data_IF_870748629894
#
_entry.id   IF_870748629894
#
_cell.length_a   1.000
_cell.length_b   1.000
_cell.length_c   1.000
_cell.angle_alpha   90.00
_cell.angle_beta   90.00
_cell.angle_gamma   90.00
#
_symmetry.space_group_name_H-M   'P 1'
#
loop_
_entity.id
_entity.type
_entity.pdbx_description
1 polymer ?
#
# COMPACT_ATOMS: atom_id res chain seq x y z
N UNK A 1 29.34 -31.96 73.94
CA UNK A 1 30.40 -32.49 73.89
C UNK A 1 30.56 -32.33 72.16
N UNK A 2 31.51 -31.39 71.53
CA UNK A 2 32.33 -31.44 70.42
C UNK A 2 31.34 -31.18 69.11
N UNK A 3 31.17 -30.32 67.71
CA UNK A 3 32.59 -29.51 67.59
C UNK A 3 32.50 -28.12 66.84
N UNK A 4 33.09 -27.56 66.84
CA UNK A 4 33.26 -25.86 66.28
C UNK A 4 33.66 -26.91 64.54
N UNK A 5 32.67 -26.50 63.51
CA UNK A 5 33.55 -25.82 62.21
C UNK A 5 32.91 -24.51 61.64
N UNK A 6 34.07 -23.17 61.35
CA UNK A 6 33.59 -22.59 60.83
C UNK A 6 33.43 -22.77 59.16
N UNK A 7 32.63 -21.54 58.41
CA UNK A 7 32.73 -21.62 56.90
C UNK A 7 32.06 -20.33 56.89
N UNK A 8 32.96 -18.73 56.78
CA UNK A 8 33.22 -18.03 55.72
C UNK A 8 32.14 -17.66 55.42
N UNK A 9 31.00 -16.42 55.11
CA UNK A 9 30.48 -15.76 54.46
C UNK A 9 31.52 -15.19 52.72
N UNK A 10 30.88 -15.51 52.08
CA UNK A 10 30.89 -14.76 50.94
C UNK A 10 29.87 -14.22 50.34
N UNK A 11 29.95 -12.70 50.70
CA UNK A 11 28.65 -11.77 49.71
C UNK A 11 29.34 -11.41 48.36
N UNK A 12 28.33 -12.55 47.76
CA UNK A 12 28.53 -11.83 46.19
C UNK A 12 27.55 -11.35 45.89
N UNK A 13 27.96 -9.99 45.45
CA UNK A 13 26.87 -8.78 44.73
C UNK A 13 26.67 -9.45 43.67
N UNK A 14 25.20 -9.06 43.65
CA UNK A 14 24.80 -9.70 41.93
C UNK A 14 25.14 -8.20 41.04
N UNK A 15 25.72 -8.19 40.00
CA UNK A 15 26.41 -7.20 39.27
C UNK A 15 24.93 -7.87 38.10
N UNK A 16 24.15 -7.08 37.96
CA UNK A 16 23.27 -6.99 36.91
C UNK A 16 23.84 -6.63 35.48
N UNK A 17 24.49 -7.87 34.86
CA UNK A 17 24.96 -7.19 33.34
C UNK A 17 23.95 -7.91 32.27
N UNK A 18 22.95 -6.84 31.84
CA UNK A 18 22.75 -6.95 30.26
C UNK A 18 23.40 -7.84 29.67
N UNK A 19 23.10 -8.58 28.64
CA UNK A 19 23.83 -8.76 27.19
C UNK A 19 22.73 -8.16 26.47
N UNK A 20 23.37 -6.90 25.68
CA UNK A 20 23.22 -6.15 24.92
C UNK A 20 23.87 -6.77 23.41
N UNK A 21 22.68 -7.29 22.69
CA UNK A 21 23.28 -8.51 21.62
C UNK A 21 23.43 -7.10 20.55
N UNK A 22 24.69 -6.94 20.34
CA UNK A 22 24.41 -5.96 18.96
C UNK A 22 23.74 -6.28 17.95
N UNK A 23 23.01 -5.63 17.15
CA UNK A 23 22.80 -5.29 15.35
C UNK A 23 23.59 -5.52 14.62
N UNK A 24 23.88 -6.70 14.24
CA UNK A 24 25.08 -7.12 13.29
C UNK A 24 24.08 -7.60 11.82
N UNK A 25 24.44 -6.88 11.08
CA UNK A 25 24.18 -6.37 9.55
C UNK A 25 24.28 -7.40 9.17
N UNK A 26 22.57 -8.81 8.75
CA UNK A 26 22.81 -9.79 7.76
C UNK A 26 22.51 -8.63 6.54
N UNK A 27 23.52 -8.47 5.67
CA UNK A 27 23.59 -8.71 4.42
C UNK A 27 24.73 -8.61 4.21
N UNK A 28 24.57 -9.59 2.34
CA UNK A 28 25.88 -10.56 2.40
C UNK A 28 26.98 -10.95 2.67
N UNK A 29 26.15 -12.22 2.16
CA UNK A 29 27.28 -13.45 2.64
C UNK A 29 26.35 -14.56 2.01
N UNK A 30 25.25 -14.48 1.77
CA UNK A 30 24.62 -15.81 0.45
C UNK A 30 24.18 -15.52 -0.81
N UNK A 31 24.60 -14.89 -1.60
CA UNK A 31 25.09 -14.51 -2.76
C UNK A 31 26.44 -14.91 -3.58
N UNK A 32 26.29 -16.63 -3.28
CA UNK A 32 27.06 -17.25 -5.07
C UNK A 32 27.62 -18.91 -4.77
N UNK A 33 26.58 -19.87 -4.55
CA UNK A 33 26.73 -20.93 -4.89
C UNK A 33 25.95 -21.35 -5.67
N UNK A 34 26.44 -21.52 -7.21
CA UNK A 34 25.40 -22.19 -8.06
C UNK A 34 25.60 -23.10 -7.69
N UNK A 35 24.07 -24.06 -7.35
CA UNK A 35 24.30 -25.45 -7.35
C UNK A 35 23.87 -25.87 -8.05
N UNK A 36 24.91 -26.77 -9.06
CA UNK A 36 24.85 -27.45 -10.27
C UNK A 36 23.19 -28.14 -10.63
N UNK A 37 22.36 -28.48 -11.13
CA UNK A 37 20.89 -28.39 -11.11
C UNK A 37 21.64 -29.98 -11.88
N UNK A 38 20.94 -31.00 -11.43
CA UNK A 38 20.98 -32.17 -11.47
C UNK A 38 20.32 -32.15 -12.63
N UNK A 39 20.48 -33.01 -13.76
CA UNK A 39 19.37 -33.12 -15.02
C UNK A 39 18.39 -34.33 -14.72
N UNK A 40 17.62 -33.76 -14.15
CA UNK A 40 16.16 -34.15 -14.21
C UNK A 40 15.64 -34.99 -15.47
N UNK A 41 15.51 -35.70 -15.15
CA UNK A 41 14.59 -36.68 -17.01
C UNK A 41 13.24 -35.74 -17.50
N UNK A 42 13.36 -35.41 -18.56
CA UNK A 42 12.77 -34.33 -19.44
C UNK A 42 12.03 -35.30 -20.74
N UNK A 43 12.89 -36.50 -20.30
CA UNK A 43 11.87 -37.50 -21.80
C UNK A 43 10.83 -37.45 -21.16
N UNK A 44 10.18 -37.74 -20.24
CA UNK A 44 8.38 -37.69 -20.19
C UNK A 44 7.78 -36.44 -20.85
N UNK A 45 8.57 -35.67 -20.95
CA UNK A 45 8.04 -34.40 -21.61
C UNK A 45 7.37 -34.20 -22.96
N UNK A 46 6.72 -33.76 -24.21
CA UNK A 46 6.84 -33.78 -25.41
C UNK A 46 7.91 -32.86 -25.71
N UNK A 47 9.05 -33.11 -26.83
CA UNK A 47 9.57 -32.53 -27.70
C UNK A 47 8.98 -31.24 -28.25
N UNK A 48 9.90 -29.77 -28.16
CA UNK A 48 9.35 -28.81 -29.10
C UNK A 48 9.25 -29.26 -30.07
N UNK A 49 7.94 -28.25 -30.32
CA UNK A 49 7.93 -28.12 -32.22
C UNK A 49 8.53 -27.54 -32.66
N UNK A 50 9.09 -27.68 -34.24
CA UNK A 50 9.92 -27.26 -35.05
C UNK A 50 9.78 -25.51 -34.89
N UNK A 51 9.12 -24.97 -34.15
CA UNK A 51 9.04 -23.55 -34.05
C UNK A 51 8.86 -22.85 -32.29
N UNK A 52 9.03 -23.66 -31.76
CA UNK A 52 8.65 -23.74 -30.37
C UNK A 52 10.48 -23.90 -29.55
N UNK A 53 10.31 -23.60 -28.68
CA UNK A 53 11.81 -23.86 -27.64
C UNK A 53 11.29 -24.27 -26.31
N UNK A 54 11.71 -25.40 -25.91
CA UNK A 54 11.67 -25.59 -24.27
C UNK A 54 13.12 -25.39 -23.64
N UNK A 55 12.35 -24.94 -22.63
CA UNK A 55 12.63 -23.98 -21.47
C UNK A 55 12.15 -25.11 -20.17
N UNK A 56 13.59 -25.43 -19.53
CA UNK A 56 13.01 -26.32 -18.25
C UNK A 56 13.73 -25.38 -17.01
N UNK A 57 12.94 -25.39 -16.38
CA UNK A 57 13.38 -24.50 -14.43
C UNK A 57 13.35 -25.58 -13.82
N UNK A 58 14.63 -25.94 -13.19
CA UNK A 58 14.98 -26.89 -12.09
C UNK A 58 14.95 -25.91 -10.99
N UNK A 59 14.51 -26.38 -10.01
CA UNK A 59 14.76 -25.40 -8.43
C UNK A 59 15.21 -26.06 -7.42
N UNK A 60 16.36 -25.81 -6.50
CA UNK A 60 17.10 -25.98 -5.53
C UNK A 60 16.02 -26.57 -4.34
N UNK A 61 16.68 -27.48 -3.82
CA UNK A 61 15.53 -28.54 -2.72
C UNK A 61 15.47 -27.13 -1.54
N UNK A 62 14.71 -27.55 -1.18
CA UNK A 62 14.34 -26.48 0.42
C UNK A 62 13.51 -27.20 1.05
N UNK A 63 13.94 -26.61 2.73
CA UNK A 63 13.52 -27.38 3.62
C UNK A 63 11.65 -26.85 3.86
N UNK A 64 11.24 -25.89 3.94
CA UNK A 64 9.28 -25.56 3.61
C UNK A 64 9.38 -25.04 2.46
N UNK A 65 9.22 -25.75 1.62
CA UNK A 65 9.23 -25.21 0.17
C UNK A 65 7.54 -24.40 0.34
N UNK A 66 6.36 -24.83 1.09
CA UNK A 66 5.48 -23.73 0.98
C UNK A 66 5.57 -22.34 1.21
N UNK A 67 6.22 -21.94 1.71
CA UNK A 67 6.39 -20.52 2.02
C UNK A 67 7.45 -19.50 0.77
N UNK A 68 7.58 -20.98 -0.66
CA UNK A 68 8.21 -20.08 -1.52
C UNK A 68 7.33 -20.70 -2.90
N UNK A 69 6.85 -19.78 -3.45
CA UNK A 69 6.61 -19.31 -5.14
C UNK A 69 7.35 -18.72 -5.73
N UNK A 70 6.99 -19.95 -7.09
CA UNK A 70 8.11 -19.45 -8.69
C UNK A 70 6.90 -18.52 -9.34
N UNK A 71 7.51 -17.42 -9.69
CA UNK A 71 6.98 -16.35 -10.27
C UNK A 71 7.70 -16.27 -12.07
N UNK A 72 6.31 -16.65 -13.05
CA UNK A 72 7.63 -17.38 -14.40
C UNK A 72 6.71 -16.09 -15.39
N UNK A 73 7.90 -15.73 -16.03
CA UNK A 73 6.92 -14.63 -17.07
C UNK A 73 7.91 -14.66 -18.31
N UNK A 74 7.55 -14.54 -19.70
CA UNK A 74 8.26 -14.44 -21.03
C UNK A 74 8.59 -13.21 -21.35
N UNK A 75 9.62 -13.06 -22.06
CA UNK A 75 10.44 -11.95 -21.97
C UNK A 75 10.74 -11.45 -23.67
N UNK A 76 10.61 -10.78 -24.72
CA UNK A 76 11.40 -10.66 -25.82
C UNK A 76 12.30 -9.35 -25.92
N UNK A 77 13.13 -9.65 -26.08
CA UNK A 77 14.06 -8.36 -26.68
C UNK A 77 13.73 -7.33 -28.09
N UNK A 78 13.40 -6.27 -27.77
CA UNK A 78 12.87 -5.17 -28.78
C UNK A 78 13.44 -4.08 -28.56
N UNK A 79 13.06 -3.34 -29.78
CA UNK A 79 13.44 -1.74 -29.61
C UNK A 79 12.22 -0.95 -29.24
N UNK A 80 12.02 -0.60 -27.93
CA UNK A 80 11.29 0.31 -27.59
C UNK A 80 11.67 1.83 -27.20
N UNK A 81 10.69 2.54 -26.68
CA UNK A 81 10.90 4.05 -26.33
C UNK A 81 10.62 4.44 -24.62
N UNK A 82 10.06 5.29 -24.46
CA UNK A 82 10.15 5.89 -23.36
C UNK A 82 8.86 5.30 -22.41
N UNK A 83 7.93 4.78 -23.18
CA UNK A 83 6.69 4.38 -22.94
C UNK A 83 6.73 2.90 -22.01
N UNK A 84 6.00 2.61 -21.11
CA UNK A 84 5.95 1.17 -20.23
C UNK A 84 5.34 0.32 -21.68
N UNK A 85 5.98 -0.82 -21.75
CA UNK A 85 5.82 -1.77 -22.68
C UNK A 85 5.23 -2.98 -21.92
N UNK A 86 4.42 -3.72 -22.35
CA UNK A 86 3.97 -5.43 -22.10
C UNK A 86 3.89 -5.98 -22.89
N UNK A 87 4.35 -6.96 -23.47
CA UNK A 87 4.05 -8.33 -24.17
C UNK A 87 2.92 -8.45 -24.14
N UNK A 88 1.76 -8.76 -24.71
CA UNK A 88 0.55 -9.73 -24.87
C UNK A 88 1.05 -11.14 -24.69
N UNK A 89 0.01 -12.20 -24.16
CA UNK A 89 0.16 -13.37 -24.26
C UNK A 89 0.26 -13.87 -22.56
N UNK A 90 -0.20 -15.51 -22.57
CA UNK A 90 -0.71 -16.09 -21.55
C UNK A 90 0.31 -17.41 -21.90
N UNK A 91 1.07 -17.98 -20.09
CA UNK A 91 1.10 -18.70 -19.73
C UNK A 91 0.04 -19.87 -19.78
N UNK A 92 -0.30 -20.97 -20.59
CA UNK A 92 -1.28 -21.87 -20.39
C UNK A 92 -0.80 -23.25 -19.85
N UNK A 93 -1.44 -23.73 -19.37
CA UNK A 93 -0.97 -25.08 -18.29
C UNK A 93 -1.84 -25.81 -18.85
N UNK A 94 -1.02 -27.09 -19.65
CA UNK A 94 -1.34 -28.01 -19.84
C UNK A 94 -1.25 -29.65 -19.15
N UNK A 95 -1.60 -30.03 -19.03
CA UNK A 95 -1.95 -31.66 -18.55
C UNK A 95 -1.28 -32.60 -19.12
N UNK A 96 -0.16 -33.34 -18.76
CA UNK A 96 0.49 -34.46 -19.23
C UNK A 96 -0.32 -35.40 -18.92
N UNK A 97 -0.88 -36.74 -20.08
CA UNK A 97 -1.85 -37.20 -19.81
C UNK A 97 -1.01 -38.82 -19.63
N UNK A 98 -1.70 -38.75 -18.32
CA UNK A 98 -1.21 -40.13 -17.68
C UNK A 98 0.10 -40.16 -16.80
N UNK A 99 0.37 -39.08 -16.15
CA UNK A 99 1.73 -38.47 -15.40
C UNK A 99 0.78 -37.98 -14.42
N UNK A 100 -0.01 -37.01 -14.39
CA UNK A 100 -0.37 -36.29 -13.42
C UNK A 100 0.39 -34.28 -12.92
N UNK A 101 1.15 -34.41 -14.26
CA UNK A 101 2.33 -33.27 -14.18
C UNK A 101 1.76 -32.27 -15.43
N UNK A 102 1.71 -30.85 -14.91
CA UNK A 102 1.95 -29.94 -15.94
C UNK A 102 2.75 -29.48 -16.62
N UNK A 103 2.49 -29.28 -17.78
CA UNK A 103 3.56 -28.21 -18.37
C UNK A 103 3.48 -26.99 -19.19
N UNK A 104 3.39 -25.82 -18.96
CA UNK A 104 3.20 -24.78 -19.57
C UNK A 104 3.43 -24.40 -21.03
N UNK A 105 2.66 -23.81 -21.79
CA UNK A 105 2.42 -23.37 -23.41
C UNK A 105 2.35 -21.82 -23.12
N UNK A 106 3.55 -21.02 -23.77
CA UNK A 106 3.74 -19.69 -23.58
C UNK A 106 2.26 -19.19 -25.54
N UNK A 107 1.35 -18.33 -25.19
CA UNK A 107 0.62 -18.38 -26.14
C UNK A 107 0.77 -16.93 -26.24
N UNK A 108 1.03 -16.55 -27.54
CA UNK A 108 0.91 -15.08 -27.88
C UNK A 108 0.86 -14.72 -29.38
N UNK A 109 0.59 -13.82 -29.57
CA UNK A 109 0.52 -13.10 -31.27
C UNK A 109 1.38 -12.55 -31.28
N UNK A 110 2.53 -12.00 -30.28
CA UNK A 110 3.52 -10.79 -30.13
C UNK A 110 3.27 -9.46 -29.91
N UNK A 111 2.13 -9.37 -30.09
CA UNK A 111 1.74 -7.75 -29.88
C UNK A 111 2.16 -7.38 -28.93
N UNK A 112 2.06 -5.94 -28.21
CA UNK A 112 2.78 -5.25 -27.07
C UNK A 112 1.42 -3.99 -27.35
N UNK A 113 1.33 -4.03 -25.45
CA UNK A 113 0.48 -2.79 -25.19
C UNK A 113 1.48 -1.72 -24.93
N UNK A 114 0.90 -0.44 -25.05
CA UNK A 114 2.29 0.31 -24.53
C UNK A 114 1.53 1.53 -24.06
N UNK A 115 2.08 2.17 -22.80
CA UNK A 115 1.37 3.86 -22.26
C UNK A 115 0.66 4.37 -23.84
N UNK A 116 0.59 5.96 -23.05
CA UNK A 116 0.44 6.56 -24.66
C UNK A 116 1.35 8.02 -23.92
N UNK A 117 2.60 8.02 -23.46
CA UNK A 117 3.35 9.23 -23.18
C UNK A 117 3.85 9.84 -24.05
N UNK A 118 4.08 11.26 -24.24
CA UNK A 118 4.69 11.64 -25.17
C UNK A 118 6.69 11.34 -24.70
N UNK A 119 7.34 11.12 -25.75
CA UNK A 119 8.54 10.63 -25.51
C UNK A 119 9.31 11.73 -26.14
N UNK A 120 9.71 12.70 -25.73
CA UNK A 120 10.97 14.40 -26.40
C UNK A 120 11.57 13.53 -27.34
N UNK A 121 12.31 12.83 -26.71
CA UNK A 121 13.95 12.57 -27.00
C UNK A 121 13.60 11.36 -28.36
N UNK A 122 13.07 11.04 -29.32
CA UNK A 122 12.16 10.08 -29.57
C UNK A 122 13.65 8.45 -30.35
N UNK A 123 13.78 8.43 -28.79
CA UNK A 123 15.24 7.35 -28.72
C UNK A 123 14.72 6.12 -28.75
N UNK A 124 15.13 5.13 -29.18
CA UNK A 124 14.74 3.72 -29.16
C UNK A 124 15.71 2.96 -28.47
N UNK A 125 15.55 2.13 -27.54
CA UNK A 125 16.33 1.33 -26.79
C UNK A 125 16.23 -0.10 -26.93
N UNK A 126 17.14 -1.06 -26.70
CA UNK A 126 16.76 -2.71 -26.68
C UNK A 126 16.64 -2.89 -25.16
N UNK A 127 15.29 -3.10 -24.59
CA UNK A 127 14.48 -3.41 -23.43
C UNK A 127 14.32 -5.01 -23.99
N UNK A 128 14.27 -6.00 -22.67
CA UNK A 128 13.37 -7.10 -22.60
C UNK A 128 11.87 -6.98 -22.23
N UNK A 129 11.05 -6.88 -23.09
CA UNK A 129 9.26 -6.48 -22.95
C UNK A 129 8.91 -7.35 -22.54
N UNK A 130 8.24 -7.83 -21.06
CA UNK A 130 8.00 -8.55 -20.48
C UNK A 130 6.13 -8.86 -20.85
N UNK A 131 5.74 -10.10 -20.42
CA UNK A 131 4.30 -10.55 -20.65
C UNK A 131 4.12 -10.86 -18.88
N UNK A 132 2.30 -11.14 -18.97
CA UNK A 132 1.86 -11.41 -17.50
C UNK A 132 2.58 -12.26 -16.97
N UNK A 133 2.91 -12.52 -15.80
CA UNK A 133 3.74 -13.32 -14.71
C UNK A 133 2.77 -14.47 -14.59
N UNK A 134 2.67 -15.69 -14.25
CA UNK A 134 2.12 -16.68 -13.41
C UNK A 134 3.00 -17.43 -12.38
N UNK A 135 2.22 -16.92 -11.54
CA UNK A 135 2.62 -17.27 -9.65
C UNK A 135 2.43 -19.41 -10.00
N UNK A 136 3.37 -19.50 -9.57
CA UNK A 136 3.20 -21.10 -9.07
C UNK A 136 4.10 -21.65 -8.29
N UNK A 137 2.75 -22.82 -7.49
CA UNK A 137 3.57 -23.50 -6.02
C UNK A 137 5.27 -23.60 -6.45
N UNK A 138 5.59 -23.76 -5.54
CA UNK A 138 7.86 -23.95 -5.69
C UNK A 138 7.26 -25.95 -5.17
N UNK A 139 8.07 -26.35 -5.57
CA UNK A 139 8.68 -27.71 -5.84
C UNK A 139 10.05 -28.32 -6.46
N UNK A 140 11.10 -28.67 -5.61
CA UNK A 140 11.98 -28.60 -5.94
C UNK A 140 12.21 -30.09 -6.66
N UNK A 141 11.04 -31.19 -6.63
CA UNK A 141 11.56 -32.16 -6.53
C UNK A 141 10.67 -32.52 -8.42
N UNK A 142 10.04 -31.79 -9.08
CA UNK A 142 9.87 -31.46 -10.45
C UNK A 142 10.35 -30.44 -10.89
N UNK A 143 11.10 -30.65 -12.44
CA UNK A 143 10.97 -29.41 -13.13
C UNK A 143 9.77 -28.63 -13.66
N UNK A 144 9.86 -27.51 -13.74
CA UNK A 144 8.88 -26.67 -14.53
C UNK A 144 9.46 -26.47 -15.98
N UNK A 145 7.92 -27.27 -17.03
CA UNK A 145 8.21 -27.14 -18.36
C UNK A 145 7.78 -25.80 -18.91
N UNK A 146 8.51 -24.99 -20.06
CA UNK A 146 7.54 -24.41 -20.53
C UNK A 146 8.12 -24.24 -21.97
N UNK A 147 7.14 -24.37 -22.71
CA UNK A 147 7.37 -24.40 -24.59
C UNK A 147 7.25 -22.57 -24.80
N UNK A 148 8.02 -21.95 -25.22
CA UNK A 148 7.88 -20.50 -25.90
C UNK A 148 8.00 -20.65 -27.45
N UNK A 149 7.22 -19.88 -28.16
CA UNK A 149 8.07 -19.57 -29.89
C UNK A 149 9.46 -19.07 -29.96
N UNK A 150 10.05 -19.26 -30.98
CA UNK A 150 11.11 -18.67 -31.01
C UNK A 150 11.43 -17.68 -30.82
N UNK A 151 12.71 -17.30 -30.54
CA UNK A 151 13.28 -16.34 -30.16
C UNK A 151 12.52 -15.26 -28.59
N UNK A 152 12.09 -15.63 -28.04
CA UNK A 152 11.82 -15.33 -26.50
C UNK A 152 12.07 -15.98 -25.56
N UNK A 153 12.23 -15.41 -24.76
CA UNK A 153 12.83 -16.36 -23.42
C UNK A 153 12.26 -16.07 -22.27
N UNK A 154 12.25 -16.95 -21.41
CA UNK A 154 11.73 -17.38 -19.95
C UNK A 154 12.86 -17.11 -18.93
N UNK A 155 12.22 -16.25 -18.14
CA UNK A 155 13.12 -15.62 -17.09
C UNK A 155 11.67 -15.96 -15.48
N UNK A 156 11.98 -16.07 -14.55
CA UNK A 156 11.69 -16.42 -13.24
C UNK A 156 12.35 -15.61 -12.19
N UNK A 157 11.53 -15.45 -10.97
CA UNK A 157 11.94 -15.21 -9.40
C UNK A 157 11.07 -16.34 -8.56
N UNK A 158 11.94 -15.89 -7.68
CA UNK A 158 11.52 -16.66 -6.30
C UNK A 158 11.07 -15.43 -5.18
N UNK A 159 9.88 -15.94 -4.61
CA UNK A 159 8.75 -15.26 -3.66
C UNK A 159 9.13 -16.24 -2.54
N UNK A 160 9.28 -15.20 -1.54
CA UNK A 160 8.76 -16.11 -0.01
C UNK A 160 7.91 -15.18 1.07
N UNK A 161 7.00 -16.25 1.38
CA UNK A 161 6.49 -15.56 2.41
C UNK A 161 7.08 -14.89 3.47
N UNK A 162 6.56 -13.75 4.16
CA UNK A 162 7.10 -13.70 5.45
C UNK A 162 6.40 -14.32 6.09
N UNK A 163 7.10 -14.71 7.67
CA UNK A 163 6.53 -16.07 8.66
C UNK A 163 5.20 -15.35 9.32
N UNK A 164 5.03 -13.85 9.48
CA UNK A 164 3.79 -13.61 10.02
C UNK A 164 2.36 -13.77 9.11
N UNK A 165 1.76 -14.15 9.74
CA UNK A 165 0.12 -13.85 9.26
C UNK A 165 -0.30 -12.99 9.95
N UNK A 166 -1.34 -12.14 8.86
CA UNK A 166 -1.96 -11.30 9.52
C UNK A 166 -3.65 -11.06 9.46
N UNK A 167 -4.16 -10.96 10.43
CA UNK A 167 -5.65 -11.28 10.02
C UNK A 167 -6.36 -9.61 9.43
N UNK A 168 -6.77 -9.90 8.48
CA UNK A 168 -7.57 -8.57 8.29
C UNK A 168 -8.60 -8.18 8.77
N UNK A 169 -8.56 -6.91 9.62
CA UNK A 169 -9.54 -6.13 10.32
C UNK A 169 -11.39 -6.19 9.63
N UNK A 170 -11.68 -6.87 9.58
CA UNK A 170 -13.43 -6.84 9.18
C UNK A 170 -13.91 -5.24 9.12
N UNK A 171 -13.78 -4.79 7.90
CA UNK A 171 -14.91 -3.84 7.53
C UNK A 171 -16.03 -4.03 8.27
N UNK A 172 -16.39 -4.03 9.58
CA UNK A 172 -17.77 -3.76 9.97
C UNK A 172 -17.80 -1.96 10.04
N UNK A 173 -19.00 -2.47 9.22
CA UNK A 173 -20.03 -0.87 8.52
C UNK A 173 -20.69 -0.21 10.02
N UNK A 174 -19.88 -0.13 10.84
CA UNK A 174 -20.20 1.66 11.98
C UNK A 174 -19.53 2.03 10.94
N UNK A 175 -20.06 3.13 10.30
CA UNK A 175 -19.90 3.91 10.49
C UNK A 175 -19.84 4.91 11.49
N UNK A 176 -17.97 5.11 12.03
CA UNK A 176 -17.29 5.54 13.02
C UNK A 176 -17.48 7.06 12.17
N UNK A 177 -17.88 7.83 12.31
CA UNK A 177 -18.64 9.17 11.83
C UNK A 177 -17.97 10.32 11.62
N UNK A 178 -17.08 9.51 11.50
CA UNK A 178 -15.52 10.28 11.42
C UNK A 178 -15.28 11.26 10.62
N UNK A 179 -15.42 12.43 10.26
CA UNK A 179 -15.16 13.54 9.37
C UNK A 179 -14.00 13.78 8.90
N UNK A 180 -12.89 13.61 8.10
CA UNK A 180 -11.38 14.29 8.53
C UNK A 180 -11.36 15.22 7.35
N UNK A 181 -11.26 16.59 7.25
CA UNK A 181 -11.26 17.86 6.77
C UNK A 181 -9.41 18.36 6.64
N UNK A 182 -9.31 18.74 4.96
CA UNK A 182 -7.30 19.04 5.02
C UNK A 182 -7.89 20.19 4.88
N UNK A 183 -6.64 20.91 5.55
CA UNK A 183 -5.98 22.23 5.61
C UNK A 183 -4.80 23.13 5.19
N UNK A 184 -4.22 23.56 3.64
CA UNK A 184 -3.86 23.94 3.60
C UNK A 184 -3.38 25.88 3.32
N UNK A 185 -2.65 26.22 2.92
CA UNK A 185 -2.46 27.51 2.89
C UNK A 185 -1.84 27.66 1.01
N UNK A 186 -2.43 29.07 0.24
CA UNK A 186 -1.93 29.46 -0.81
C UNK A 186 -0.42 30.26 -0.36
N UNK A 187 -0.20 30.75 0.79
CA UNK A 187 0.60 31.58 1.22
C UNK A 187 1.58 31.07 2.26
N UNK A 188 2.82 30.78 2.40
CA UNK A 188 3.67 30.72 3.55
C UNK A 188 3.27 31.01 4.84
N UNK A 189 2.26 30.52 5.68
CA UNK A 189 2.26 31.11 7.07
C UNK A 189 2.87 30.39 7.91
N UNK A 190 3.86 31.17 9.01
CA UNK A 190 4.70 30.41 9.70
C UNK A 190 3.64 30.39 11.10
N UNK A 191 3.20 28.99 11.06
CA UNK A 191 2.02 28.72 12.29
C UNK A 191 3.09 28.22 13.38
N UNK A 192 3.50 29.03 14.76
CA UNK A 192 3.92 28.09 15.62
C UNK A 192 2.74 27.89 16.80
N UNK A 193 2.68 26.59 17.22
CA UNK A 193 1.53 26.15 18.28
C UNK A 193 0.45 27.08 18.42
N UNK A 194 -0.58 27.06 17.49
CA UNK A 194 -1.37 27.61 17.47
C UNK A 194 -2.75 26.92 17.92
N UNK A 195 -3.15 27.15 19.01
CA UNK A 195 -4.42 27.09 19.46
C UNK A 195 -5.93 27.13 18.28
N UNK A 196 -6.18 26.15 17.81
CA UNK A 196 -7.55 26.98 16.63
C UNK A 196 -8.27 25.86 17.17
N UNK A 197 -9.89 26.20 17.22
CA UNK A 197 -11.53 25.40 17.29
C UNK A 197 -11.59 25.65 15.87
N UNK A 198 -12.01 24.28 15.81
CA UNK A 198 -12.70 24.29 14.56
C UNK A 198 -14.17 23.76 14.74
N UNK A 199 -15.23 24.31 14.22
CA UNK A 199 -16.68 24.04 14.46
C UNK A 199 -17.58 23.84 12.92
N UNK A 200 -18.22 22.96 13.02
CA UNK A 200 -18.89 22.79 12.20
C UNK A 200 -20.39 22.85 12.85
N UNK A 201 -20.96 23.87 11.83
CA UNK A 201 -22.15 24.59 11.82
C UNK A 201 -23.17 23.70 11.35
N UNK A 202 -24.23 23.53 11.63
CA UNK A 202 -25.57 23.50 10.68
C UNK A 202 -27.23 24.04 10.79
N UNK A 203 -27.65 24.18 9.53
CA UNK A 203 -28.60 25.44 9.54
C UNK A 203 -29.76 24.86 8.11
N UNK A 204 -30.90 25.44 8.47
CA UNK A 204 -31.99 25.30 7.56
C UNK A 204 -32.03 26.47 6.54
N UNK A 205 -31.60 26.14 5.64
CA UNK A 205 -31.18 27.21 4.41
C UNK A 205 -32.27 27.68 3.97
N UNK A 206 -33.57 27.49 3.96
CA UNK A 206 -35.07 27.53 3.57
C UNK A 206 -35.50 29.20 4.85
N UNK A 207 -34.63 29.17 5.84
CA UNK A 207 -35.34 29.90 6.90
C UNK A 207 -34.65 31.40 7.01
N UNK A 208 -34.90 32.66 6.79
CA UNK A 208 -34.35 33.41 7.50
C UNK A 208 -34.43 33.93 8.91
N UNK A 209 -32.86 34.48 9.14
CA UNK A 209 -33.16 35.30 10.47
C UNK A 209 -32.55 34.06 11.46
N UNK A 210 -32.41 32.53 11.23
CA UNK A 210 -32.04 31.96 12.09
C UNK A 210 -30.65 31.13 12.63
N UNK A 211 -30.68 31.40 14.23
CA UNK A 211 -28.89 31.10 14.23
C UNK A 211 -28.69 29.56 14.30
N UNK A 212 -27.31 29.59 13.69
CA UNK A 212 -26.81 28.00 13.19
C UNK A 212 -26.30 27.25 14.84
N UNK A 213 -26.76 25.90 14.53
CA UNK A 213 -26.67 24.97 16.04
C UNK A 213 -24.94 24.41 15.43
N UNK A 214 -24.27 23.86 16.53
CA UNK A 214 -22.99 23.14 16.74
C UNK A 214 -23.65 22.12 16.23
N UNK A 215 -22.76 21.32 15.11
CA UNK A 215 -22.73 19.89 14.87
C UNK A 215 -22.22 18.70 15.61
N UNK A 216 -20.51 19.98 15.94
CA UNK A 216 -19.33 18.88 16.27
C UNK A 216 -18.38 20.35 16.59
N UNK A 217 -17.43 20.06 17.40
CA UNK A 217 -16.51 20.76 17.14
C UNK A 217 -15.08 19.81 18.14
N UNK A 218 -14.12 20.14 17.47
CA UNK A 218 -12.41 19.66 17.41
C UNK A 218 -11.47 21.04 17.73
N UNK A 219 -11.03 20.85 18.72
CA UNK A 219 -9.65 22.05 19.04
C UNK A 219 -8.17 21.54 18.71
N UNK A 220 -7.52 21.71 18.04
CA UNK A 220 -6.01 21.20 17.34
C UNK A 220 -5.20 22.40 17.86
N UNK A 221 -3.64 21.70 18.35
CA UNK A 221 -2.76 22.52 18.19
C UNK A 221 -1.94 22.59 16.84
N UNK A 222 -2.02 23.65 15.98
CA UNK A 222 -1.37 23.41 14.76
C UNK A 222 0.04 24.37 14.80
N UNK A 223 0.67 23.21 14.62
CA UNK A 223 2.21 23.38 14.26
C UNK A 223 2.67 23.29 12.47
N UNK A 224 2.17 23.60 11.59
CA UNK A 224 2.77 23.27 10.16
C UNK A 224 1.53 23.03 9.44
N UNK A 225 1.58 23.70 8.50
CA UNK A 225 0.58 23.79 7.53
C UNK A 225 1.50 23.23 5.68
N UNK A 226 0.55 21.84 5.26
CA UNK A 226 -0.56 21.35 5.61
C UNK A 226 -0.96 20.65 6.63
N UNK A 227 -2.26 20.45 7.27
CA UNK A 227 -2.32 19.63 7.79
C UNK A 227 -3.88 19.00 7.97
N UNK A 228 -4.40 18.14 9.09
CA UNK A 228 -5.73 17.81 8.95
C UNK A 228 -6.35 17.22 9.90
N UNK A 229 -7.79 17.49 10.44
CA UNK A 229 -8.71 17.36 11.19
C UNK A 229 -9.47 16.56 11.09
N UNK A 230 -9.96 15.85 12.11
CA UNK A 230 -10.76 14.72 11.74
C UNK A 230 -11.92 15.25 13.32
N UNK A 231 -13.19 15.38 12.43
CA UNK A 231 -14.53 15.84 13.87
C UNK A 231 -15.16 14.07 14.02
N UNK A 232 -15.34 14.18 15.21
CA UNK A 232 -16.71 12.92 15.17
C UNK A 232 -17.97 13.51 15.13
N UNK A 233 -18.67 12.93 14.08
CA UNK A 233 -19.97 13.50 13.95
C UNK A 233 -20.86 12.96 14.71
N UNK A 234 -22.14 13.64 15.06
CA UNK A 234 -23.46 12.52 15.58
C UNK A 234 -24.02 11.91 14.33
N UNK A 235 -24.84 10.26 14.98
CA UNK A 235 -25.00 9.65 14.09
C UNK A 235 -26.26 10.11 13.15
N UNK A 236 -26.85 11.03 13.83
CA UNK A 236 -27.83 12.33 13.07
C UNK A 236 -28.16 13.26 13.20
N UNK A 237 -26.93 14.29 12.81
CA UNK A 237 -26.75 15.71 12.14
C UNK A 237 -27.74 16.27 12.40
N UNK A 238 -28.54 16.58 11.73
CA UNK A 238 -29.99 16.94 11.36
C UNK A 238 -30.79 17.12 12.45
N UNK A 239 -30.83 15.94 13.14
CA UNK A 239 -31.54 16.02 14.74
C UNK A 239 -31.47 17.22 15.97
N UNK A 240 -30.55 17.59 15.32
CA UNK A 240 -29.86 18.61 16.53
C UNK A 240 -29.93 20.56 15.64
N UNK A 241 -30.01 20.40 14.65
CA UNK A 241 -30.99 21.76 14.31
C UNK A 241 -31.78 22.01 14.50
N UNK A 242 -31.80 23.50 15.24
CA UNK A 242 -32.56 24.15 16.16
C UNK A 242 -33.27 25.11 14.89
N UNK A 243 -34.86 25.77 14.66
CA UNK A 243 -35.72 25.03 15.30
C UNK A 243 -35.76 23.79 14.66
N UNK A 244 -36.92 23.03 14.63
CA UNK A 244 -37.36 21.83 14.71
C UNK A 244 -37.75 21.59 13.02
N UNK A 245 -37.00 20.71 12.39
CA UNK A 245 -37.55 20.94 11.23
C UNK A 245 -38.76 20.42 10.77
N UNK A 246 -39.06 20.98 9.69
CA UNK A 246 -40.31 20.65 8.82
C UNK A 246 -39.93 19.51 7.94
N UNK A 247 -40.65 18.49 7.37
CA UNK A 247 -40.54 17.76 5.67
C UNK A 247 -39.69 18.68 4.65
N UNK A 248 -39.74 19.78 4.58
CA UNK A 248 -39.34 20.32 3.58
C UNK A 248 -37.96 21.18 3.47
N UNK A 249 -37.54 21.13 4.82
CA UNK A 249 -35.61 21.86 5.06
C UNK A 249 -34.94 21.61 4.31
N UNK A 250 -34.54 22.73 3.93
CA UNK A 250 -32.80 21.99 2.73
C UNK A 250 -31.74 22.61 3.47
N UNK A 251 -30.85 21.47 4.36
CA UNK A 251 -30.14 21.66 5.68
C UNK A 251 -29.02 22.00 4.56
N UNK A 252 -27.69 22.78 5.25
CA UNK A 252 -26.36 23.43 4.51
C UNK A 252 -25.78 23.23 6.01
N UNK A 253 -24.59 22.78 5.84
CA UNK A 253 -23.49 23.21 7.05
C UNK A 253 -22.70 23.44 6.16
N UNK A 254 -21.77 24.34 7.53
CA UNK A 254 -20.60 25.12 6.95
C UNK A 254 -19.32 25.03 8.03
N UNK A 255 -18.20 25.11 8.02
CA UNK A 255 -16.74 25.28 8.78
C UNK A 255 -16.69 27.02 9.47
N UNK A 256 -16.34 26.57 10.49
CA UNK A 256 -15.56 27.79 11.09
C UNK A 256 -14.22 27.24 11.83
N UNK A 257 -13.38 28.36 12.03
CA UNK A 257 -12.14 28.50 12.71
C UNK A 257 -11.80 29.36 13.44
N UNK A 258 -11.94 29.22 14.78
CA UNK A 258 -11.79 30.40 15.95
C UNK A 258 -9.79 29.96 16.12
N UNK A 259 -9.59 31.22 16.83
CA UNK A 259 -8.24 30.78 17.65
C UNK A 259 -8.40 31.63 18.85
N UNK A 260 -8.09 31.02 20.05
CA UNK A 260 -7.79 31.90 21.22
C UNK A 260 -7.24 32.28 21.48
N UNK A 261 -7.37 33.89 22.27
CA UNK A 261 -6.35 35.07 21.57
C UNK A 261 -4.85 35.34 22.68
N UNK A 262 -4.53 35.86 21.60
CA UNK A 262 -3.12 37.11 21.97
C UNK A 262 -2.09 36.47 22.17
N UNK A 263 -1.20 36.20 20.80
CA UNK A 263 -0.24 36.08 20.36
C UNK A 263 0.07 35.02 19.43
N UNK A 264 -0.82 34.41 19.17
CA UNK A 264 -0.70 33.36 18.11
C UNK A 264 -1.18 33.53 16.54
N UNK A 265 -0.39 33.22 15.51
CA UNK A 265 -0.89 33.85 14.07
C UNK A 265 -2.43 33.63 14.21
N UNK A 266 -3.27 34.77 13.62
CA UNK A 266 -4.53 34.52 13.28
C UNK A 266 -5.05 34.27 12.28
N UNK A 267 -5.21 32.79 12.70
CA UNK A 267 -5.61 31.97 11.33
C UNK A 267 -7.07 31.81 10.76
N UNK A 268 -7.32 32.55 10.30
CA UNK A 268 -8.87 32.49 9.71
C UNK A 268 -9.10 31.25 7.85
N UNK A 269 -10.51 30.68 7.85
CA UNK A 269 -10.41 30.23 6.57
C UNK A 269 -10.53 31.05 5.25
N UNK A 270 -9.60 31.12 4.07
CA UNK A 270 -9.68 31.79 3.63
C UNK A 270 -11.27 31.79 2.35
N UNK A 271 -11.91 32.47 2.68
CA UNK A 271 -13.16 32.50 1.96
C UNK A 271 -13.30 32.94 0.50
N UNK A 272 -12.08 33.40 0.06
CA UNK A 272 -12.19 33.89 -1.47
C UNK A 272 -11.31 32.95 -2.41
N UNK A 273 -11.14 31.68 -1.56
CA UNK A 273 -9.85 30.31 -2.16
C UNK A 273 -11.39 29.29 -2.18
N UNK A 274 -12.07 29.11 -1.26
CA UNK A 274 -13.00 28.22 -1.12
C UNK A 274 -14.17 28.76 0.13
N UNK A 275 -15.43 28.21 -0.43
CA UNK A 275 -16.90 28.28 0.20
C UNK A 275 -16.73 27.31 1.13
N UNK A 276 -16.63 28.06 2.32
CA UNK A 276 -16.73 27.36 3.34
C UNK A 276 -18.11 26.27 3.78
N UNK A 277 -18.45 25.83 2.86
CA UNK A 277 -19.74 25.01 2.84
C UNK A 277 -19.32 23.10 2.76
N UNK A 278 -20.21 22.62 3.53
CA UNK A 278 -19.62 20.97 3.79
C UNK A 278 -21.02 20.55 3.32
N UNK A 279 -20.28 19.05 2.59
CA UNK A 279 -20.92 18.30 2.66
C UNK A 279 -21.14 16.98 3.83
N UNK A 280 -21.91 16.80 4.41
CA UNK A 280 -21.88 15.56 5.21
C UNK A 280 -22.16 14.67 5.01
N UNK A 281 -22.71 14.31 3.97
CA UNK A 281 -23.28 13.02 3.01
C UNK A 281 -22.20 12.49 2.17
N UNK A 282 -21.27 13.42 1.71
CA UNK A 282 -20.41 12.89 0.30
C UNK A 282 -18.95 13.99 0.90
N UNK A 283 -18.09 13.09 2.00
CA UNK A 283 -17.07 13.73 1.97
C UNK A 283 -16.14 14.15 0.70
N UNK A 284 -15.99 13.08 -0.30
CA UNK A 284 -15.31 13.13 -0.96
C UNK A 284 -15.68 15.03 -1.72
N UNK A 285 -16.63 15.34 -1.73
CA UNK A 285 -16.73 17.10 -2.57
C UNK A 285 -17.05 17.83 -1.32
N UNK A 286 -16.07 17.70 -0.21
CA UNK A 286 -15.11 18.14 0.61
C UNK A 286 -13.65 18.57 0.50
N UNK A 287 -13.40 19.87 -0.74
CA UNK A 287 -12.04 19.30 -1.06
C UNK A 287 -11.13 20.38 0.39
N UNK A 288 -10.00 20.83 0.04
CA UNK A 288 -9.01 21.33 0.62
C UNK A 288 -9.96 22.75 0.99
N UNK A 289 -9.42 23.15 2.37
CA UNK A 289 -9.91 24.38 2.61
C UNK A 289 -8.41 25.25 3.14
N UNK A 290 -8.65 25.61 2.47
CA UNK A 290 -7.21 27.27 2.85
C UNK A 290 -7.77 27.96 4.08
N UNK A 291 -6.71 28.20 4.81
CA UNK A 291 -6.09 29.37 5.35
C UNK A 291 -5.47 30.39 4.91
N UNK A 292 -5.57 31.77 5.79
CA UNK A 292 -4.98 32.66 5.78
C UNK A 292 -4.78 33.50 6.81
N UNK A 293 -3.61 34.20 7.07
CA UNK A 293 -3.41 34.95 8.17
C UNK A 293 -4.27 36.30 8.12
N UNK A 294 -4.95 36.91 9.38
CA UNK A 294 -5.89 37.82 9.73
C UNK A 294 -4.84 39.29 10.27
#
# INVERSE_FOLDING_TARGET
>A
MKSIIYLMATMVLFSCNSPQKDHKNIQKDEATKAVKAEPMATDMFPNAKKDETQHVISLPAKDNEQDYKVEVFVTKTMKVDCNHHMLQGELLEKDLQGWGYNYYVFQTNGDVISTMMACPDKTLTKKDVASPSRLLHYNSKLPVVIYTPKGYKVKYKLWKALPDEQTAKPSTGTKENHMTLKFDSHNKLNVTNAKAKFTIYGYDSSMADVAATVIAEKEVNISEIPFSVTFDLPKNPESLIVPKMNESAIIKYYLSVNTDQEGAANIQLDHEAQEANLDLNDWTKNGVFYLKAY
#
